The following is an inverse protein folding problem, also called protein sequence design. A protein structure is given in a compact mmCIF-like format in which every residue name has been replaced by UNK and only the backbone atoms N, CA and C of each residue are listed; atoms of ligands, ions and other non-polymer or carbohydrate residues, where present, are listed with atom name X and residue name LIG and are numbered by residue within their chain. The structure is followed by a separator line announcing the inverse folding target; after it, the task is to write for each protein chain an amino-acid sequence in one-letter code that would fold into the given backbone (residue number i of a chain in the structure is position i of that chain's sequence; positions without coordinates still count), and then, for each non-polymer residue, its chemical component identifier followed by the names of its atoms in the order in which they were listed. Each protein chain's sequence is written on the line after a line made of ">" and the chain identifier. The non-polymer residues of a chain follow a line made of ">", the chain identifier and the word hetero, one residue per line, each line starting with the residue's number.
data_IF_219557183738
#
_entry.id   IF_219557183738
#
_cell.length_a   1.000
_cell.length_b   1.000
_cell.length_c   1.000
_cell.angle_alpha   90.00
_cell.angle_beta   90.00
_cell.angle_gamma   90.00
#
_symmetry.space_group_name_H-M   'P 1'
#
loop_
_entity.id
_entity.type
_entity.pdbx_description
1 polymer ?
#
# COMPACT_ATOMS: atom_id res chain seq x y z
N UNK A 1 7.68 7.43 19.64
CA UNK A 1 6.52 5.97 18.82
C UNK A 1 6.88 6.08 17.88
N UNK A 2 6.65 5.09 16.63
CA UNK A 2 7.05 5.52 15.02
C UNK A 2 5.81 6.15 14.89
N UNK A 3 6.53 7.32 14.03
CA UNK A 3 5.20 8.20 13.26
C UNK A 3 4.79 7.32 11.84
N UNK A 4 5.51 7.01 11.29
CA UNK A 4 5.19 6.21 10.19
C UNK A 4 3.62 5.16 10.46
N UNK A 5 4.02 4.30 11.65
CA UNK A 5 2.82 3.41 12.12
C UNK A 5 1.45 4.32 12.22
N UNK A 6 1.94 5.46 12.85
CA UNK A 6 0.87 6.00 13.00
C UNK A 6 -0.11 6.84 11.73
N UNK A 7 0.92 7.37 10.81
CA UNK A 7 0.33 8.06 9.57
C UNK A 7 -0.48 6.81 8.96
N UNK A 8 0.10 5.44 8.81
CA UNK A 8 -0.32 4.63 8.32
C UNK A 8 -1.90 4.08 8.77
N UNK A 9 -2.00 4.31 10.15
CA UNK A 9 -3.23 3.89 11.01
C UNK A 9 -4.33 5.42 10.69
N UNK A 10 -3.57 6.51 10.50
CA UNK A 10 -5.00 7.60 10.06
C UNK A 10 -5.05 7.53 8.54
N UNK A 11 -4.14 7.07 7.35
CA UNK A 11 -4.85 6.93 6.54
C UNK A 11 -5.76 5.84 6.27
N UNK A 12 -5.66 4.58 7.04
CA UNK A 12 -6.62 3.46 7.16
C UNK A 12 -8.06 3.76 7.60
N UNK A 13 -7.84 4.88 8.66
CA UNK A 13 -9.34 5.53 9.14
C UNK A 13 -10.04 6.20 8.21
N UNK A 14 -9.00 7.72 7.40
CA UNK A 14 -9.73 8.22 6.27
C UNK A 14 -10.43 7.41 5.47
N UNK A 15 -9.69 6.43 4.84
CA UNK A 15 -9.81 5.52 3.82
C UNK A 15 -10.90 4.46 4.32
N UNK A 16 -11.58 4.64 5.39
CA UNK A 16 -12.61 3.59 6.70
C UNK A 16 -12.13 2.01 5.86
N UNK A 17 -10.46 1.76 5.68
CA UNK A 17 -10.21 0.41 5.42
C UNK A 17 -9.68 -0.47 6.62
N UNK A 18 -9.60 -1.67 6.99
CA UNK A 18 -9.79 -2.58 8.25
C UNK A 18 -8.05 -3.72 7.92
N UNK A 19 -7.55 -4.06 8.77
CA UNK A 19 -6.32 -4.44 8.64
C UNK A 19 -6.73 -5.96 7.41
N UNK A 20 -7.63 -6.26 7.88
CA UNK A 20 -7.57 -7.30 6.77
C UNK A 20 -7.89 -7.02 5.36
N UNK A 21 -8.45 -5.96 4.77
CA UNK A 21 -8.55 -4.72 3.95
C UNK A 21 -6.73 -4.97 3.27
N UNK A 22 -6.26 -4.51 3.60
CA UNK A 22 -5.03 -4.60 3.44
C UNK A 22 -4.22 -5.64 3.44
N UNK A 23 -4.54 -6.54 4.41
CA UNK A 23 -3.64 -7.52 4.15
C UNK A 23 -4.21 -8.22 2.82
N UNK A 24 -5.80 -8.23 2.10
CA UNK A 24 -6.37 -8.60 0.74
C UNK A 24 -5.37 -7.31 -0.56
N UNK A 25 -4.90 -6.70 -0.20
CA UNK A 25 -4.65 -5.94 -1.05
C UNK A 25 -3.29 -5.97 -0.81
N UNK A 26 -2.34 -5.88 -0.02
CA UNK A 26 -0.77 -6.37 0.11
C UNK A 26 -0.51 -7.70 -0.56
N UNK A 27 -0.85 -8.84 -0.01
CA UNK A 27 -0.94 -10.01 -0.18
C UNK A 27 0.15 -10.42 1.53
N UNK A 28 0.21 -9.71 1.97
CA UNK A 28 1.11 -9.49 3.16
C UNK A 28 0.18 -10.66 4.36
N UNK A 29 0.83 -11.05 5.11
CA UNK A 29 0.06 -11.91 6.35
C UNK A 29 -0.43 -10.82 7.48
N UNK A 30 -1.53 -11.26 7.79
CA UNK A 30 -1.97 -10.75 9.07
C UNK A 30 -0.85 -10.10 9.87
N UNK A 31 -1.00 -11.53 10.53
CA UNK A 31 0.51 -11.45 11.00
C UNK A 31 2.01 -10.51 11.35
N UNK A 32 1.98 -10.07 9.60
CA UNK A 32 2.95 -8.80 9.07
C UNK A 32 2.60 -7.48 8.97
N UNK A 33 1.13 -7.63 8.59
CA UNK A 33 0.83 -6.01 8.72
C UNK A 33 0.40 -5.36 10.28
N UNK A 34 0.08 -6.48 10.88
CA UNK A 34 -0.62 -5.70 12.39
C UNK A 34 0.66 -5.51 13.08
N UNK A 35 2.12 -6.65 12.86
CA UNK A 35 3.59 -6.38 13.69
C UNK A 35 3.79 -5.18 12.92
N UNK A 36 3.73 -4.68 12.03
CA UNK A 36 3.85 -3.55 11.12
C UNK A 36 3.41 -2.02 11.41
N UNK A 37 2.48 -2.25 11.86
CA UNK A 37 0.75 -0.91 12.66
C UNK A 37 1.36 -0.94 13.74
N UNK A 38 1.68 -2.32 14.62
CA UNK A 38 1.97 -1.80 16.14
C UNK A 38 3.08 -1.71 16.57
N UNK A 39 4.01 -2.61 16.00
CA UNK A 39 6.04 -2.52 16.56
C UNK A 39 6.36 -0.92 15.56
N UNK A 40 5.96 -0.54 14.44
CA UNK A 40 6.65 0.33 13.46
C UNK A 40 6.93 -0.30 12.12
N UNK A 41 6.73 1.10 11.30
CA UNK A 41 7.05 0.49 9.76
C UNK A 41 8.74 0.45 9.75
N UNK A 42 9.21 1.52 10.86
CA UNK A 42 10.90 1.48 10.62
C UNK A 42 11.27 0.04 11.02
N UNK A 43 11.09 -1.00 11.96
CA UNK A 43 11.44 -2.31 12.10
C UNK A 43 11.17 -3.29 10.90
N UNK A 44 10.42 -2.79 10.09
CA UNK A 44 9.85 -3.30 8.95
C UNK A 44 10.74 -3.46 7.97
N UNK A 45 10.66 -4.31 7.09
CA UNK A 45 11.28 -4.74 6.05
C UNK A 45 11.01 -3.39 4.62
N UNK A 46 11.69 -2.49 3.97
CA UNK A 46 11.10 -1.40 2.92
C UNK A 46 10.31 -2.15 2.46
N UNK A 47 10.47 -3.18 1.53
CA UNK A 47 9.55 -4.26 0.50
C UNK A 47 8.22 -4.72 1.56
N UNK A 48 8.02 -4.83 2.67
CA UNK A 48 6.98 -4.88 3.45
C UNK A 48 6.24 -3.44 3.45
N UNK A 49 6.91 -2.29 3.92
CA UNK A 49 6.49 -0.91 4.17
C UNK A 49 5.75 -0.65 2.78
N UNK A 50 6.60 -0.77 1.29
CA UNK A 50 5.82 -0.36 0.21
C UNK A 50 4.63 -1.26 -0.21
N UNK A 51 4.70 -2.42 -0.05
CA UNK A 51 3.71 -3.44 -0.41
C UNK A 51 2.01 -3.04 0.79
N UNK A 52 1.94 -1.85 1.83
CA UNK A 52 1.06 -1.76 3.32
C UNK A 52 1.07 -0.32 2.39
N UNK A 53 1.80 0.40 2.26
CA UNK A 53 1.63 2.03 1.29
C UNK A 53 0.70 1.36 -0.18
N UNK A 54 1.15 0.93 -0.47
CA UNK A 54 0.64 0.61 -1.76
C UNK A 54 -0.82 -0.11 -1.91
N UNK A 55 -1.23 -1.19 -0.72
CA UNK A 55 -2.56 -1.10 -0.24
C UNK A 55 -3.21 -0.02 -0.25
N UNK A 56 -3.09 0.92 0.31
CA UNK A 56 -3.08 2.18 0.91
C UNK A 56 -4.01 3.04 -0.25
N UNK A 57 -2.84 2.92 -1.33
CA UNK A 57 -2.94 3.83 -2.57
C UNK A 57 -1.86 4.61 -2.68
N UNK A 58 -0.58 4.96 -2.00
CA UNK A 58 0.00 5.34 -1.17
C UNK A 58 1.38 5.56 -1.49
N UNK A 59 2.80 5.87 -2.06
CA UNK A 59 3.71 5.04 -2.08
C UNK A 59 4.62 5.40 -0.72
N UNK A 60 5.87 4.41 -0.63
CA UNK A 60 6.93 4.45 0.13
C UNK A 60 7.42 6.48 0.27
N UNK A 61 7.75 6.76 -0.82
CA UNK A 61 7.99 8.11 -0.57
C UNK A 61 7.08 9.51 0.12
N UNK A 62 6.09 9.61 -0.44
CA UNK A 62 4.98 10.09 0.05
C UNK A 62 4.75 9.82 1.76
N UNK A 63 4.85 8.56 2.24
CA UNK A 63 5.07 8.52 3.64
C UNK A 63 6.06 9.08 4.34
N UNK A 64 7.05 8.95 3.68
CA UNK A 64 8.48 9.54 4.51
C UNK A 64 8.04 11.26 4.19
N UNK A 65 7.90 11.57 2.89
CA UNK A 65 7.82 12.87 2.81
C UNK A 65 6.25 13.91 4.37
N UNK A 66 5.21 12.71 4.14
CA UNK A 66 4.28 13.26 5.57
C UNK A 66 5.23 12.98 6.92
N UNK A 67 6.00 12.41 6.98
CA UNK A 67 6.55 11.83 8.29
C UNK A 67 7.39 13.08 8.17
N UNK A 68 8.69 13.63 7.36
CA UNK A 68 9.66 14.61 7.34
C UNK A 68 8.83 15.88 7.70
N UNK A 69 7.71 16.26 6.72
CA UNK A 69 6.68 17.31 7.10
C UNK A 69 5.49 17.02 8.63
N UNK A 70 6.36 17.39 9.73
CA UNK A 70 5.76 17.30 10.87
C UNK A 70 4.05 18.40 10.85
N UNK A 71 4.19 18.72 9.73
CA UNK A 71 2.85 19.49 9.69
C UNK A 71 1.86 19.55 8.56
N UNK A 72 2.05 18.11 8.15
CA UNK A 72 1.07 17.90 7.18
C UNK A 72 -0.26 17.90 7.87
N UNK A 73 -1.14 19.06 6.98
CA UNK A 73 -2.53 19.19 6.93
C UNK A 73 -2.59 18.52 5.59
N UNK A 74 -4.08 17.43 5.49
CA UNK A 74 -3.89 16.91 3.88
C UNK A 74 -4.66 18.26 3.37
N UNK A 75 -4.58 19.39 2.76
CA UNK A 75 -4.61 19.97 1.78
C UNK A 75 -4.84 18.75 0.48
N UNK A 76 -6.07 19.11 -0.24
CA UNK A 76 -5.88 18.40 -1.38
C UNK A 76 -6.10 16.77 -1.66
N UNK A 77 -7.16 16.17 -1.53
CA UNK A 77 -8.06 15.57 -2.62
C UNK A 77 -7.57 15.44 -3.45
N UNK A 78 -6.59 14.20 -3.52
CA UNK A 78 -5.96 13.60 -5.13
C UNK A 78 -5.98 12.38 -5.23
N UNK A 79 -6.72 11.81 -5.79
CA UNK A 79 -6.61 12.29 -7.63
C UNK A 79 -5.32 12.25 -8.24
N UNK A 80 -4.30 12.21 -6.93
CA UNK A 80 -3.30 11.39 -7.90
C UNK A 80 -2.98 10.61 -8.78
N UNK A 81 -3.54 10.39 -9.81
CA UNK A 81 -3.71 9.15 -11.24
C UNK A 81 -2.95 9.68 -11.92
N UNK A 82 -1.37 9.18 -11.66
CA UNK A 82 -0.55 9.84 -12.45
C UNK A 82 0.39 8.68 -12.47
N UNK A 83 -0.31 7.88 -14.01
CA UNK A 83 0.27 7.44 -15.28
C UNK A 83 1.95 5.82 -15.06
N UNK A 84 1.77 5.89 -13.89
CA UNK A 84 3.29 4.88 -13.65
C UNK A 84 2.88 3.50 -12.52
N UNK A 85 1.17 3.10 -12.45
CA UNK A 85 0.86 2.65 -11.06
C UNK A 85 1.10 0.95 -11.10
N UNK A 86 2.36 -0.16 -12.07
CA UNK A 86 2.24 -0.76 -11.55
C UNK A 86 4.35 -1.36 -11.88
N UNK A 87 4.57 -1.78 -10.49
CA UNK A 87 5.43 -2.48 -10.98
C UNK A 87 5.72 -3.23 -11.81
N UNK A 88 7.23 -4.02 -12.27
CA UNK A 88 7.39 -4.91 -13.76
C UNK A 88 6.57 -5.87 -13.16
N UNK A 89 6.93 -6.43 -12.10
CA UNK A 89 6.14 -7.65 -11.42
C UNK A 89 4.79 -7.34 -11.03
N UNK A 90 4.07 -6.93 -10.82
CA UNK A 90 2.62 -6.08 -10.31
C UNK A 90 2.26 -6.56 -12.11
N UNK A 91 2.84 -6.09 -13.27
CA UNK A 91 2.71 -5.33 -15.13
C UNK A 91 2.95 -7.35 -14.97
N UNK A 92 3.58 -8.39 -14.65
CA UNK A 92 3.51 -9.31 -15.13
C UNK A 92 2.52 -10.34 -14.79
N UNK A 93 2.03 -10.56 -13.06
CA UNK A 93 0.74 -10.98 -12.64
C UNK A 93 -0.41 -10.62 -13.61
N UNK A 94 -0.08 -9.10 -13.99
CA UNK A 94 -1.47 -8.95 -14.81
C UNK A 94 -1.55 -9.52 -16.33
N UNK A 95 -0.36 -9.72 -16.90
CA UNK A 95 0.02 -10.16 -18.12
C UNK A 95 -0.37 -11.58 -18.18
N UNK A 96 0.22 -12.26 -16.61
CA UNK A 96 0.12 -13.79 -17.21
C UNK A 96 -1.66 -13.86 -16.90
N UNK A 97 -2.07 -12.90 -15.80
CA UNK A 97 -3.74 -13.31 -15.71
C UNK A 97 -4.54 -12.81 -17.17
N UNK A 98 -4.56 -12.58 -17.80
CA UNK A 98 -4.86 -11.57 -19.16
C UNK A 98 -4.50 -13.09 -20.15
N UNK A 99 -3.45 -13.68 -20.58
CA UNK A 99 -3.40 -14.78 -21.47
C UNK A 99 -4.31 -15.91 -20.60
N UNK A 100 -4.31 -16.20 -19.51
CA UNK A 100 -5.58 -17.41 -18.75
C UNK A 100 -7.01 -16.45 -19.49
N UNK A 101 -7.60 -15.19 -19.55
CA UNK A 101 -8.43 -15.17 -19.75
C UNK A 101 -8.76 -15.61 -21.24
N UNK A 102 -7.80 -14.98 -22.11
CA UNK A 102 -8.06 -15.21 -23.54
C UNK A 102 -7.63 -16.43 -24.00
N UNK A 103 -6.96 -17.60 -23.13
CA UNK A 103 -7.13 -18.69 -23.38
C UNK A 103 -8.80 -19.52 -22.86
N UNK A 104 -9.13 -18.95 -21.78
CA UNK A 104 -10.30 -19.36 -21.48
C UNK A 104 -11.22 -19.47 -22.49
N UNK A 105 -11.82 -18.49 -23.66
CA UNK A 105 -12.21 -17.94 -24.86
C UNK A 105 -12.36 -18.88 -25.69
N UNK A 106 -11.15 -19.67 -25.67
CA UNK A 106 -11.00 -20.79 -26.83
C UNK A 106 -11.25 -21.92 -26.48
N UNK A 107 -11.88 -22.53 -25.65
CA UNK A 107 -12.48 -23.68 -24.99
C UNK A 107 -14.02 -23.88 -25.66
#
# INVERSE_FOLDING_TARGET
>A
MDQRAKLLRNLMEEQNMKVSDIVKRSGLPYSTVKAILERGAEKAGYVNVCKICNALGISADELERMVADQNYEPTTLAAHFDGDDYTEDELDEIKQFAQFVKNRKQS
#
